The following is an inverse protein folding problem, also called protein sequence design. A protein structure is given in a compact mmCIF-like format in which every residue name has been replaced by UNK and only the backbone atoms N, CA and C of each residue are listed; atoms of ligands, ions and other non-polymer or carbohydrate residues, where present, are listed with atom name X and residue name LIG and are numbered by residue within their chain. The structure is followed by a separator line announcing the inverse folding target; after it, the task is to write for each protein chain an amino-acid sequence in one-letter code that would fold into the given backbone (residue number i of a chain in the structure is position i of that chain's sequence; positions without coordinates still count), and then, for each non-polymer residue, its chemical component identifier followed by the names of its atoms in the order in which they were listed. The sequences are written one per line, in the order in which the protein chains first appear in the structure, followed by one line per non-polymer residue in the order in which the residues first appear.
data_IF_606011289689
#
_entry.id   IF_606011289689
#
_cell.length_a   1.000
_cell.length_b   1.000
_cell.length_c   1.000
_cell.angle_alpha   90.00
_cell.angle_beta   90.00
_cell.angle_gamma   90.00
#
_symmetry.space_group_name_H-M   'P 1'
#
loop_
_entity.id
_entity.type
_entity.pdbx_description
1 polymer ?
#
# COMPACT_ATOMS: atom_id res chain seq x y z
N UNK A 1 -60.83 6.92 -81.80
CA UNK A 1 -59.62 7.58 -83.53
C UNK A 1 -59.13 8.56 -81.92
N UNK A 2 -57.24 7.74 -81.68
CA UNK A 2 -56.63 7.34 -82.66
C UNK A 2 -54.95 6.44 -81.69
N UNK A 3 -54.63 5.77 -82.85
CA UNK A 3 -53.81 4.30 -82.10
C UNK A 3 -53.11 4.75 -81.09
N UNK A 4 -52.76 3.36 -79.75
CA UNK A 4 -51.76 2.77 -79.81
C UNK A 4 -50.35 3.00 -79.90
N UNK A 5 -49.12 2.68 -78.91
CA UNK A 5 -48.02 1.96 -79.01
C UNK A 5 -47.48 2.37 -77.46
N UNK A 6 -46.94 1.84 -76.64
CA UNK A 6 -45.99 0.38 -76.65
C UNK A 6 -44.87 -0.19 -76.85
N UNK A 7 -44.35 -0.06 -75.50
CA UNK A 7 -43.01 -0.08 -75.42
C UNK A 7 -42.81 -1.01 -73.98
N UNK A 8 -42.97 -2.20 -73.22
CA UNK A 8 -42.14 -2.72 -72.56
C UNK A 8 -40.88 -2.33 -71.72
N UNK A 9 -40.13 -2.27 -70.99
CA UNK A 9 -38.73 -2.55 -70.77
C UNK A 9 -38.69 -3.58 -69.49
N UNK A 10 -38.13 -4.61 -69.70
CA UNK A 10 -37.69 -5.73 -69.53
C UNK A 10 -36.34 -5.48 -68.69
N UNK A 11 -36.22 -4.89 -67.61
CA UNK A 11 -34.84 -4.78 -66.77
C UNK A 11 -34.20 -5.93 -66.06
N UNK A 12 -33.30 -6.82 -66.66
CA UNK A 12 -32.65 -8.00 -66.08
C UNK A 12 -32.04 -7.48 -65.36
N UNK A 13 -32.42 -8.25 -63.66
CA UNK A 13 -31.39 -7.40 -62.43
C UNK A 13 -30.48 -8.76 -62.83
N UNK A 14 -29.25 -9.24 -62.88
CA UNK A 14 -28.25 -9.52 -62.88
C UNK A 14 -28.04 -9.71 -61.17
N UNK A 15 -28.29 -10.75 -60.21
CA UNK A 15 -28.26 -11.11 -59.34
C UNK A 15 -26.44 -11.40 -59.06
N UNK A 16 -24.76 -10.36 -59.15
CA UNK A 16 -24.00 -10.63 -58.96
C UNK A 16 -23.89 -11.11 -57.70
N UNK A 17 -23.60 -12.57 -57.26
CA UNK A 17 -22.71 -13.12 -56.15
C UNK A 17 -21.47 -12.34 -56.11
N UNK A 18 -21.62 -11.46 -55.28
CA UNK A 18 -20.32 -11.56 -55.03
C UNK A 18 -19.65 -12.16 -53.55
N UNK A 19 -19.30 -13.43 -53.55
CA UNK A 19 -18.32 -13.88 -52.54
C UNK A 19 -17.70 -13.12 -52.26
N UNK A 20 -17.47 -11.97 -51.39
CA UNK A 20 -16.05 -11.80 -50.33
C UNK A 20 -16.12 -12.59 -49.72
N UNK A 21 -15.05 -13.85 -50.14
CA UNK A 21 -13.81 -14.24 -49.10
C UNK A 21 -13.48 -13.66 -48.53
N UNK A 22 -13.62 -12.98 -47.43
CA UNK A 22 -13.40 -12.67 -46.12
C UNK A 22 -12.30 -13.65 -45.84
N UNK A 23 -11.38 -13.47 -46.44
CA UNK A 23 -9.63 -13.94 -45.73
C UNK A 23 -9.64 -13.39 -44.44
N UNK A 24 -10.13 -14.08 -43.34
CA UNK A 24 -9.96 -14.01 -41.66
C UNK A 24 -8.28 -14.29 -41.63
N UNK A 25 -7.18 -13.24 -42.19
CA UNK A 25 -5.55 -13.24 -41.96
C UNK A 25 -5.82 -12.90 -40.30
N UNK A 26 -5.62 -13.96 -39.74
CA UNK A 26 -4.85 -14.07 -38.13
C UNK A 26 -3.84 -13.57 -38.60
N UNK A 27 -3.07 -12.66 -38.35
CA UNK A 27 -1.61 -12.51 -38.16
C UNK A 27 -1.37 -13.23 -36.85
N UNK A 28 -0.36 -14.09 -37.33
CA UNK A 28 0.46 -14.27 -35.95
C UNK A 28 1.21 -13.71 -35.43
N UNK A 29 0.77 -12.77 -34.16
CA UNK A 29 1.39 -11.93 -33.63
C UNK A 29 1.81 -12.53 -32.35
N UNK A 30 2.30 -13.63 -32.45
CA UNK A 30 3.16 -14.11 -31.35
C UNK A 30 4.61 -13.21 -31.98
N UNK A 31 5.48 -13.16 -30.55
CA UNK A 31 6.72 -12.30 -30.43
C UNK A 31 6.86 -10.65 -31.04
N UNK A 32 5.36 -10.47 -31.06
CA UNK A 32 5.15 -8.91 -31.49
C UNK A 32 5.47 -8.41 -30.53
N UNK A 33 6.00 -7.23 -30.22
CA UNK A 33 6.57 -5.99 -29.07
C UNK A 33 4.94 -5.34 -28.33
N UNK A 34 4.73 -5.40 -27.32
CA UNK A 34 3.82 -5.15 -26.52
C UNK A 34 3.09 -4.05 -26.34
N UNK A 35 1.90 -3.19 -26.75
CA UNK A 35 0.93 -4.16 -26.45
C UNK A 35 0.40 -4.89 -27.40
N UNK A 36 0.07 -6.08 -26.41
CA UNK A 36 -0.84 -7.10 -27.64
C UNK A 36 -2.34 -7.03 -27.70
N UNK A 37 -2.96 -8.01 -28.65
CA UNK A 37 -3.55 -6.98 -29.03
C UNK A 37 -5.09 -8.68 -28.20
N UNK A 38 -6.20 -8.10 -28.12
CA UNK A 38 -6.95 -9.52 -27.13
C UNK A 38 -6.66 -10.49 -27.21
N UNK A 39 -6.66 -11.84 -26.20
CA UNK A 39 -6.57 -12.84 -26.29
C UNK A 39 -5.00 -13.38 -26.11
N UNK A 40 -4.07 -12.34 -26.00
CA UNK A 40 -2.80 -12.56 -25.83
C UNK A 40 -2.28 -11.62 -24.91
N UNK A 41 -1.29 -12.06 -24.43
CA UNK A 41 -0.44 -11.34 -22.97
C UNK A 41 0.85 -11.07 -23.43
N UNK A 42 1.11 -9.84 -22.42
CA UNK A 42 2.82 -9.53 -22.57
C UNK A 42 3.54 -10.08 -21.67
N UNK A 43 4.44 -11.26 -22.45
CA UNK A 43 5.68 -11.47 -21.74
C UNK A 43 6.34 -10.22 -20.64
N UNK A 44 6.54 -10.26 -19.66
CA UNK A 44 7.40 -9.35 -18.97
C UNK A 44 8.64 -9.42 -19.35
N UNK A 45 9.06 -10.44 -19.37
CA UNK A 45 10.93 -10.94 -19.63
C UNK A 45 11.38 -10.62 -20.97
N UNK A 46 10.42 -10.98 -22.39
CA UNK A 46 10.67 -10.79 -23.24
C UNK A 46 9.83 -9.55 -23.99
N UNK A 47 9.38 -8.49 -23.77
CA UNK A 47 8.26 -7.23 -23.92
C UNK A 47 7.55 -7.86 -25.10
N UNK A 48 7.29 -9.34 -25.77
CA UNK A 48 6.75 -9.51 -26.82
C UNK A 48 5.31 -10.54 -26.43
N UNK A 49 4.23 -10.88 -26.78
CA UNK A 49 3.03 -10.92 -27.00
C UNK A 49 3.42 -12.58 -27.06
N UNK A 50 2.98 -13.07 -26.36
CA UNK A 50 2.58 -14.83 -26.21
C UNK A 50 1.35 -15.18 -25.81
N UNK A 51 1.13 -16.60 -26.85
CA UNK A 51 -0.40 -16.32 -26.83
C UNK A 51 -0.71 -17.68 -25.11
N UNK A 52 -2.11 -16.88 -24.48
CA UNK A 52 -2.80 -17.40 -23.14
C UNK A 52 -2.95 -18.91 -23.17
N UNK A 53 -1.95 -20.09 -22.76
CA UNK A 53 -2.79 -21.05 -22.19
C UNK A 53 -4.07 -21.19 -21.48
N UNK A 54 -4.68 -19.76 -20.86
CA UNK A 54 -5.60 -19.68 -20.47
C UNK A 54 -6.23 -18.37 -20.49
N UNK A 55 -7.35 -17.88 -19.86
CA UNK A 55 -7.78 -16.19 -19.94
C UNK A 55 -7.91 -16.19 -18.57
N UNK A 56 -7.00 -15.18 -18.30
CA UNK A 56 -7.54 -14.44 -16.88
C UNK A 56 -8.61 -14.04 -16.53
N UNK A 57 -8.97 -14.14 -15.67
CA UNK A 57 -10.44 -13.48 -15.25
C UNK A 57 -10.76 -12.00 -14.63
N UNK A 58 -9.34 -12.10 -13.84
CA UNK A 58 -8.35 -11.10 -12.84
C UNK A 58 -7.06 -10.52 -13.61
N UNK A 59 -6.74 -9.15 -13.30
CA UNK A 59 -5.65 -9.14 -14.23
C UNK A 59 -4.98 -7.81 -12.93
N UNK A 60 -4.01 -7.67 -13.11
CA UNK A 60 -2.87 -6.88 -12.49
C UNK A 60 -2.06 -6.03 -13.41
N UNK A 61 -1.97 -4.58 -13.08
CA UNK A 61 -0.92 -3.50 -13.85
C UNK A 61 -0.54 -2.56 -13.12
N UNK A 62 0.38 -1.47 -14.32
CA UNK A 62 0.56 -0.15 -13.00
C UNK A 62 1.21 -0.27 -11.87
N UNK A 63 1.94 -1.39 -11.78
CA UNK A 63 3.15 -2.24 -10.50
C UNK A 63 3.87 -0.46 -10.51
N UNK A 64 4.05 -0.31 -9.76
CA UNK A 64 4.79 1.33 -9.17
C UNK A 64 5.49 1.21 -7.60
N UNK A 65 6.58 1.93 -7.34
CA UNK A 65 7.07 1.79 -6.34
C UNK A 65 6.91 3.07 -5.69
N UNK A 66 6.16 3.45 -4.98
CA UNK A 66 6.09 4.95 -5.19
C UNK A 66 7.40 5.21 -3.90
N UNK A 67 7.80 4.40 -2.55
CA UNK A 67 8.78 4.78 -1.70
C UNK A 67 9.56 3.79 -1.86
N UNK A 68 10.77 3.84 -0.91
CA UNK A 68 11.88 2.79 -0.91
C UNK A 68 12.54 3.54 0.69
N UNK A 69 12.77 2.65 1.63
CA UNK A 69 13.27 2.96 2.99
C UNK A 69 14.98 1.98 2.86
N UNK A 70 15.65 1.76 3.80
CA UNK A 70 16.64 0.58 3.80
C UNK A 70 16.08 -0.49 3.59
N UNK A 71 15.08 -1.23 4.17
CA UNK A 71 14.64 -2.22 4.10
C UNK A 71 13.39 -2.87 4.04
N UNK A 72 12.62 -1.60 3.05
CA UNK A 72 11.59 -1.94 2.62
C UNK A 72 11.24 -1.41 1.46
N UNK A 73 9.77 -1.84 0.67
CA UNK A 73 9.61 -0.67 -0.69
C UNK A 73 7.69 -0.63 -0.36
N UNK A 74 7.36 0.34 -0.39
CA UNK A 74 5.93 0.24 -0.91
C UNK A 74 5.44 0.32 -2.15
N UNK A 75 4.87 -0.67 -2.60
CA UNK A 75 4.18 -1.31 -3.94
C UNK A 75 2.96 -0.82 -4.05
N UNK A 76 2.49 -0.10 -5.33
CA UNK A 76 0.84 -0.27 -5.66
C UNK A 76 0.76 -0.79 -7.00
N UNK A 77 -0.24 -1.10 -7.36
CA UNK A 77 -0.86 -1.64 -8.78
C UNK A 77 -2.26 -1.66 -8.66
N UNK A 78 -2.51 -1.51 -9.91
CA UNK A 78 -4.36 -1.12 -10.34
C UNK A 78 -4.94 -2.99 -10.20
N UNK A 79 -6.12 -2.63 -9.93
CA UNK A 79 -6.69 -4.24 -9.89
C UNK A 79 -7.52 -4.33 -10.80
N UNK A 80 -8.08 -5.32 -11.81
CA UNK A 80 -9.04 -5.70 -12.56
C UNK A 80 -10.03 -6.91 -12.40
N UNK A 81 -11.04 -6.92 -11.97
CA UNK A 81 -11.84 -8.44 -11.95
C UNK A 81 -12.19 -8.65 -10.91
N UNK A 82 -13.30 -9.39 -10.75
CA UNK A 82 -14.15 -9.65 -9.39
C UNK A 82 -13.44 -10.40 -8.38
N UNK A 83 -14.14 -9.73 -7.19
CA UNK A 83 -14.14 -10.70 -5.75
C UNK A 83 -14.12 -12.46 -6.38
N UNK A 84 -15.23 -12.58 -6.80
CA UNK A 84 -15.71 -14.23 -7.22
C UNK A 84 -14.37 -14.45 -7.85
N UNK A 85 -13.79 -14.12 -8.66
CA UNK A 85 -12.77 -14.84 -9.63
C UNK A 85 -11.41 -14.61 -9.12
N UNK A 86 -11.16 -13.88 -7.87
CA UNK A 86 -9.88 -13.80 -7.14
C UNK A 86 -9.26 -14.91 -6.40
N UNK A 87 -8.30 -15.33 -6.52
CA UNK A 87 -7.54 -16.42 -5.95
C UNK A 87 -6.46 -15.74 -4.75
N UNK A 88 -5.51 -15.12 -5.44
CA UNK A 88 -4.11 -15.05 -4.56
C UNK A 88 -3.03 -13.80 -5.73
N UNK A 89 -2.43 -12.73 -4.75
CA UNK A 89 -1.45 -12.38 -5.44
C UNK A 89 -0.32 -12.90 -4.56
N UNK A 90 0.81 -12.40 -5.56
CA UNK A 90 2.39 -13.27 -5.47
C UNK A 90 3.06 -12.19 -5.94
N UNK A 91 4.15 -11.41 -5.35
CA UNK A 91 5.14 -10.51 -5.30
C UNK A 91 6.28 -10.64 -5.58
N UNK A 92 6.79 -11.23 -6.33
CA UNK A 92 8.46 -11.49 -6.84
C UNK A 92 9.60 -10.10 -6.99
N UNK A 93 10.40 -10.42 -6.28
CA UNK A 93 11.56 -9.45 -6.15
C UNK A 93 12.97 -9.94 -6.60
N UNK A 94 13.73 -9.46 -7.17
CA UNK A 94 15.51 -10.35 -7.10
C UNK A 94 16.18 -8.68 -7.85
N UNK A 95 17.48 -8.60 -7.39
CA UNK A 95 18.23 -8.25 -7.60
C UNK A 95 18.57 -7.99 -9.61
N UNK A 96 18.49 -9.13 -9.79
CA UNK A 96 18.33 -9.15 -11.81
C UNK A 96 17.20 -10.01 -12.08
N UNK A 97 17.34 -10.08 -13.81
CA UNK A 97 16.14 -10.59 -14.26
C UNK A 97 16.50 -12.13 -14.30
N UNK A 98 17.43 -12.81 -14.52
CA UNK A 98 17.62 -14.23 -14.09
C UNK A 98 16.77 -15.02 -12.76
N UNK A 99 17.49 -14.40 -12.13
CA UNK A 99 16.75 -14.74 -10.40
C UNK A 99 15.82 -14.36 -10.68
N UNK A 100 14.61 -13.19 -11.01
CA UNK A 100 13.34 -12.65 -11.04
C UNK A 100 12.84 -13.86 -11.67
N UNK A 101 13.33 -14.46 -13.12
CA UNK A 101 12.74 -15.29 -14.05
C UNK A 101 12.64 -16.77 -13.20
N UNK A 102 13.39 -16.98 -12.77
CA UNK A 102 13.67 -18.12 -12.16
C UNK A 102 13.49 -18.77 -10.92
N UNK A 103 12.79 -17.29 -10.33
CA UNK A 103 12.42 -17.17 -8.52
C UNK A 103 13.66 -18.02 -8.00
N UNK A 104 14.71 -17.58 -8.29
CA UNK A 104 16.17 -18.32 -7.60
C UNK A 104 16.98 -17.40 -6.76
N UNK A 105 17.97 -17.60 -6.60
CA UNK A 105 19.10 -17.08 -6.43
C UNK A 105 18.97 -15.81 -5.02
N UNK A 106 18.80 -14.14 -5.57
CA UNK A 106 18.16 -13.22 -5.00
C UNK A 106 17.13 -13.17 -4.74
N UNK A 107 15.62 -14.20 -5.16
CA UNK A 107 14.80 -13.95 -5.65
C UNK A 107 14.24 -14.05 -4.02
N UNK A 108 13.00 -13.21 -3.82
CA UNK A 108 12.30 -13.11 -2.52
C UNK A 108 10.84 -12.88 -3.05
N UNK A 109 10.24 -13.93 -2.81
CA UNK A 109 8.90 -14.28 -3.03
C UNK A 109 8.49 -13.87 -1.96
N UNK A 110 6.98 -12.83 -2.06
CA UNK A 110 5.99 -12.47 -1.03
C UNK A 110 4.67 -12.64 -1.62
N UNK A 111 3.86 -13.67 -0.88
CA UNK A 111 2.88 -14.04 -0.83
C UNK A 111 1.83 -14.33 0.42
N UNK A 112 0.69 -14.81 0.49
CA UNK A 112 0.01 -14.29 1.79
C UNK A 112 0.73 -15.22 2.92
N UNK A 113 1.51 -15.71 3.04
CA UNK A 113 2.72 -16.28 4.26
C UNK A 113 3.30 -15.02 4.70
N UNK A 114 3.55 -14.49 3.97
CA UNK A 114 4.33 -13.47 4.25
C UNK A 114 4.14 -12.04 4.79
N UNK A 115 3.14 -11.92 3.84
CA UNK A 115 2.11 -10.75 3.43
C UNK A 115 0.99 -10.78 3.71
N UNK A 116 0.25 -11.25 4.52
CA UNK A 116 -1.42 -11.57 4.02
C UNK A 116 -2.56 -11.22 3.73
N UNK A 117 -2.28 -9.97 3.71
CA UNK A 117 -2.85 -8.62 2.41
C UNK A 117 -3.03 -9.27 1.11
N UNK A 118 -1.63 -9.80 0.62
CA UNK A 118 -1.83 -10.74 -0.88
C UNK A 118 -2.46 -12.06 -0.93
N UNK A 119 -3.60 -12.70 0.24
CA UNK A 119 -4.13 -13.43 -0.15
C UNK A 119 -5.73 -13.06 -0.18
N UNK A 120 -6.00 -12.04 0.38
CA UNK A 120 -7.64 -11.36 0.39
C UNK A 120 -7.54 -10.27 -0.81
N UNK A 121 -9.01 -10.37 -1.43
CA UNK A 121 -9.32 -9.78 -2.28
C UNK A 121 -9.45 -7.68 -1.95
N UNK A 122 -10.00 -7.78 -1.13
CA UNK A 122 -10.68 -6.90 -0.36
C UNK A 122 -9.95 -6.78 0.75
N UNK A 123 -9.33 -5.78 1.60
CA UNK A 123 -9.25 -5.09 2.84
C UNK A 123 -10.41 -5.52 3.73
N UNK A 124 -10.22 -6.83 4.85
CA UNK A 124 -11.16 -6.76 5.72
C UNK A 124 -12.14 -6.01 6.05
N UNK A 125 -13.00 -5.46 5.92
CA UNK A 125 -14.17 -4.78 6.78
C UNK A 125 -13.93 -3.51 6.53
N UNK A 126 -13.26 -3.19 4.89
CA UNK A 126 -13.11 -2.47 4.20
C UNK A 126 -13.76 -2.91 2.64
N UNK A 127 -14.62 -1.76 1.89
CA UNK A 127 -14.82 -1.81 0.67
C UNK A 127 -13.68 -1.66 -0.51
N UNK A 128 -12.57 -1.13 0.05
CA UNK A 128 -11.19 -1.25 -0.60
C UNK A 128 -10.44 -2.24 -1.36
N UNK A 129 -9.92 -2.37 -2.53
CA UNK A 129 -9.47 -3.74 -3.14
C UNK A 129 -8.20 -3.79 -2.55
N UNK A 130 -7.35 -4.61 -2.07
CA UNK A 130 -6.39 -4.46 -2.14
C UNK A 130 -5.01 -4.24 -3.59
N UNK A 131 -4.61 -3.31 -3.37
CA UNK A 131 -3.83 -2.41 -4.60
C UNK A 131 -2.35 -1.81 -4.28
N UNK A 132 -2.18 -2.80 -2.69
CA UNK A 132 -0.96 -1.98 -2.21
C UNK A 132 -0.26 -3.45 -1.34
N UNK A 133 1.08 -3.00 -1.36
CA UNK A 133 1.49 -4.01 0.04
C UNK A 133 3.29 -3.39 0.08
N UNK A 134 3.95 -4.08 1.60
CA UNK A 134 5.20 -3.53 1.71
C UNK A 134 5.91 -4.87 1.44
N UNK A 135 6.88 -4.85 1.08
CA UNK A 135 7.96 -5.69 1.11
C UNK A 135 9.03 -5.29 2.08
N UNK A 136 9.68 -6.33 3.04
CA UNK A 136 10.50 -6.40 4.09
C UNK A 136 11.60 -7.09 4.16
N UNK A 137 12.39 -6.85 5.07
CA UNK A 137 13.70 -7.88 4.96
C UNK A 137 14.57 -7.11 3.79
N UNK A 138 14.62 -6.61 3.34
CA UNK A 138 15.39 -6.10 2.35
C UNK A 138 16.80 -5.20 2.68
N UNK A 139 17.80 -5.54 1.88
CA UNK A 139 19.35 -4.84 1.58
C UNK A 139 19.41 -3.55 1.57
N UNK A 140 20.10 -2.36 2.26
CA UNK A 140 19.89 -1.15 1.99
C UNK A 140 21.10 -1.52 0.95
N UNK A 141 20.43 -0.04 -0.03
CA UNK A 141 21.55 0.64 -1.21
C UNK A 141 21.38 -0.23 -2.13
N UNK A 142 20.47 -1.33 -2.58
CA UNK A 142 20.47 -2.42 -3.19
C UNK A 142 19.41 -2.49 -4.36
N UNK A 143 19.50 -2.27 -6.05
CA UNK A 143 18.21 -2.42 -6.79
C UNK A 143 17.34 -4.25 -6.73
N UNK A 144 16.56 -3.85 -6.48
CA UNK A 144 15.09 -4.40 -6.83
C UNK A 144 14.78 -4.58 -8.15
N UNK A 145 14.27 -5.40 -9.05
CA UNK A 145 13.27 -5.46 -10.24
C UNK A 145 12.35 -6.83 -9.10
N UNK A 146 11.00 -5.80 -9.41
CA UNK A 146 9.88 -6.52 -8.90
C UNK A 146 8.34 -6.60 -10.02
N UNK A 147 8.51 -8.15 -9.68
CA UNK A 147 7.47 -8.48 -10.88
C UNK A 147 5.97 -8.71 -10.12
N UNK A 148 4.54 -8.18 -10.30
CA UNK A 148 3.43 -8.82 -9.35
C UNK A 148 2.89 -9.61 -10.33
N UNK A 149 2.49 -11.07 -9.50
CA UNK A 149 1.21 -11.95 -10.58
C UNK A 149 -0.07 -11.91 -9.17
N UNK A 150 -1.02 -11.99 -9.75
CA UNK A 150 -2.32 -12.45 -9.52
C UNK A 150 -2.86 -13.65 -10.11
N UNK A 151 -3.26 -14.39 -9.31
CA UNK A 151 -3.87 -15.89 -10.01
C UNK A 151 -5.50 -15.61 -9.96
N UNK A 152 -5.98 -16.14 -10.61
CA UNK A 152 -7.67 -16.06 -10.57
C UNK A 152 -8.17 -17.74 -9.96
N UNK A 153 -9.73 -18.09 -9.91
CA UNK A 153 -9.77 -19.17 -9.36
C UNK A 153 -10.08 -20.49 -10.05
N UNK A 154 -9.42 -20.62 -11.43
CA UNK A 154 -9.41 -21.39 -12.45
C UNK A 154 -7.15 -21.38 -12.57
N UNK A 155 -6.93 -20.91 -11.70
CA UNK A 155 -5.53 -20.97 -11.78
C UNK A 155 -4.62 -20.08 -12.85
N UNK A 156 -5.13 -19.21 -13.52
CA UNK A 156 -4.62 -18.24 -14.81
C UNK A 156 -3.99 -17.23 -14.36
N UNK A 157 -2.69 -17.20 -14.69
CA UNK A 157 -1.94 -15.88 -13.91
C UNK A 157 -2.22 -14.95 -15.22
N UNK A 158 -2.05 -13.56 -14.17
CA UNK A 158 -1.72 -12.31 -14.95
C UNK A 158 -0.51 -11.55 -13.86
N UNK A 159 0.55 -11.01 -14.69
CA UNK A 159 1.24 -10.48 -13.98
C UNK A 159 1.27 -9.04 -14.61
N UNK A 160 2.42 -8.12 -13.91
CA UNK A 160 2.38 -6.89 -14.34
C UNK A 160 4.08 -6.94 -15.29
N UNK A 161 4.14 -5.41 -15.66
CA UNK A 161 5.48 -5.12 -16.38
C UNK A 161 6.44 -5.48 -14.72
N UNK A 162 7.82 -5.99 -15.43
CA UNK A 162 8.81 -5.76 -14.72
C UNK A 162 9.18 -4.04 -14.12
N UNK A 163 9.22 -3.88 -12.82
CA UNK A 163 9.59 -2.38 -12.28
C UNK A 163 11.28 -2.55 -11.44
N UNK A 164 11.77 -1.45 -11.82
CA UNK A 164 12.92 -1.17 -10.77
C UNK A 164 12.58 -0.29 -9.56
N UNK A 165 13.41 -0.70 -8.28
CA UNK A 165 13.52 0.36 -7.51
C UNK A 165 14.85 -0.12 -6.62
N UNK A 166 15.80 0.93 -5.74
CA UNK A 166 16.28 0.79 -4.65
C UNK A 166 15.85 1.18 -3.60
N UNK A 167 16.48 0.08 -2.71
CA UNK A 167 16.53 0.85 -1.38
C UNK A 167 17.16 1.76 -0.96
N UNK A 168 16.72 2.59 -0.07
CA UNK A 168 17.90 3.68 0.48
C UNK A 168 19.11 3.25 1.28
N UNK A 169 20.03 4.02 1.37
CA UNK A 169 21.01 4.21 2.48
C UNK A 169 20.83 3.53 3.47
N UNK A 170 21.40 2.05 4.58
CA UNK A 170 21.72 2.24 5.94
C UNK A 170 21.48 3.47 6.53
N UNK A 171 21.02 3.70 7.75
CA UNK A 171 21.02 4.52 8.21
C UNK A 171 22.66 4.84 9.06
N UNK A 172 22.84 6.25 9.24
CA UNK A 172 23.89 7.07 9.90
C UNK A 172 23.71 7.13 10.86
N UNK A 173 21.88 7.87 11.41
CA UNK A 173 22.12 8.10 13.38
C UNK A 173 20.70 8.28 13.45
N UNK A 174 20.27 7.77 14.44
CA UNK A 174 18.93 7.23 14.85
C UNK A 174 18.64 8.64 16.76
N UNK A 175 17.64 8.88 16.35
CA UNK A 175 16.66 9.39 17.82
C UNK A 175 15.19 8.28 17.81
N UNK A 176 15.54 8.00 19.14
CA UNK A 176 15.00 6.74 19.13
C UNK A 176 13.73 7.58 20.68
N UNK A 177 12.43 7.44 19.86
CA UNK A 177 11.17 8.48 20.36
C UNK A 177 10.70 6.87 21.50
N UNK A 178 10.38 5.60 21.17
CA UNK A 178 9.86 4.27 22.13
C UNK A 178 10.97 3.54 22.10
N UNK A 179 10.97 3.16 23.49
CA UNK A 179 12.09 1.89 23.46
C UNK A 179 13.45 2.15 24.33
N UNK A 180 13.64 1.10 25.07
CA UNK A 180 15.30 1.27 26.34
C UNK A 180 15.19 2.34 26.73
N UNK A 181 14.62 2.87 26.86
CA UNK A 181 14.92 3.91 28.71
C UNK A 181 13.68 4.94 29.06
N UNK A 182 14.21 5.24 30.20
CA UNK A 182 12.81 6.15 30.51
C UNK A 182 12.09 7.16 30.02
N UNK A 183 10.92 7.16 29.74
CA UNK A 183 9.60 8.05 29.09
C UNK A 183 10.35 9.59 29.02
N UNK A 184 10.31 9.97 27.91
CA UNK A 184 10.28 11.89 27.73
C UNK A 184 9.90 12.41 28.91
N UNK A 185 9.88 13.31 29.29
CA UNK A 185 9.37 13.86 30.56
C UNK A 185 8.20 14.51 30.36
N UNK A 186 6.84 14.51 30.44
CA UNK A 186 6.02 15.00 30.33
C UNK A 186 5.51 14.19 29.59
N UNK A 187 5.76 13.20 28.63
CA UNK A 187 4.54 12.13 27.56
C UNK A 187 3.95 11.73 28.23
N UNK A 188 2.45 11.59 27.83
CA UNK A 188 0.99 11.20 27.82
C UNK A 188 0.49 10.49 27.32
N UNK A 189 0.19 8.85 27.22
CA UNK A 189 -0.77 8.67 27.05
C UNK A 189 -2.25 9.35 26.78
N UNK A 190 -2.39 9.43 25.31
CA UNK A 190 -4.14 9.92 25.37
C UNK A 190 -4.99 8.62 25.25
N UNK A 191 -5.78 8.31 26.44
CA UNK A 191 -6.72 7.09 26.18
C UNK A 191 -7.56 7.46 25.30
N UNK A 192 -8.00 7.06 24.22
CA UNK A 192 -9.59 7.35 23.80
C UNK A 192 -10.48 6.57 24.24
N UNK A 193 -11.69 6.19 24.39
CA UNK A 193 -12.73 5.46 25.13
C UNK A 193 -12.31 4.29 24.00
N UNK A 194 -12.10 2.79 24.80
CA UNK A 194 -11.89 1.57 24.02
C UNK A 194 -10.28 1.67 23.56
N UNK A 195 -9.35 2.24 24.37
CA UNK A 195 -8.12 1.89 24.69
C UNK A 195 -7.33 2.27 25.98
N UNK A 196 -6.75 0.97 25.91
CA UNK A 196 -5.71 1.37 27.53
C UNK A 196 -4.48 1.35 26.76
N UNK A 197 -3.39 1.72 27.50
CA UNK A 197 -2.58 1.92 27.52
C UNK A 197 -1.25 1.35 28.90
N UNK A 198 -0.30 0.54 28.89
CA UNK A 198 0.85 0.06 29.52
C UNK A 198 2.13 -0.30 29.40
N UNK A 199 2.78 0.82 29.78
CA UNK A 199 4.36 0.80 29.24
C UNK A 199 4.79 -0.56 30.00
N UNK A 200 5.29 -1.49 29.74
CA UNK A 200 5.61 -2.56 29.77
C UNK A 200 7.75 -2.80 29.87
N UNK A 201 8.20 -2.54 30.52
CA UNK A 201 9.53 -3.12 30.22
C UNK A 201 9.99 -1.92 28.86
N UNK A 202 9.82 -0.60 29.10
CA UNK A 202 10.66 -0.01 28.51
C UNK A 202 10.17 -0.21 26.61
N UNK A 203 8.71 -1.24 26.60
CA UNK A 203 7.74 -1.10 25.20
C UNK A 203 6.49 -0.27 25.87
N UNK A 204 6.01 -0.42 25.00
CA UNK A 204 4.50 0.19 24.70
C UNK A 204 3.54 -0.53 24.60
N UNK A 205 2.68 -1.07 25.24
CA UNK A 205 1.14 -1.89 25.13
C UNK A 205 0.24 -1.49 24.91
N UNK A 206 -0.47 -1.14 23.85
CA UNK A 206 -1.91 -0.57 22.94
C UNK A 206 -2.74 -1.91 23.02
N UNK A 207 -3.71 -1.73 24.16
CA UNK A 207 -4.77 -2.99 23.93
C UNK A 207 -5.73 -1.85 23.57
N UNK A 208 -6.53 -2.45 22.36
CA UNK A 208 -8.13 -2.19 22.13
C UNK A 208 -9.11 -2.75 22.24
N UNK A 209 -9.70 -2.39 23.13
CA UNK A 209 -11.62 -3.21 23.05
C UNK A 209 -12.05 -2.19 22.53
N UNK A 210 -12.43 -3.25 21.64
CA UNK A 210 -13.88 -2.77 20.61
C UNK A 210 -15.14 -2.56 21.36
N UNK A 211 -15.69 -4.10 21.80
CA UNK A 211 -16.94 -3.21 22.78
C UNK A 211 -16.98 -1.40 23.69
N UNK A 212 -16.15 -1.45 24.11
CA UNK A 212 -15.91 -0.20 24.79
C UNK A 212 -15.78 1.02 24.11
N UNK A 213 -15.23 1.41 22.41
CA UNK A 213 -15.27 2.39 21.46
C UNK A 213 -16.79 2.87 21.07
N UNK A 214 -17.80 3.30 22.08
CA UNK A 214 -19.07 4.06 21.10
C UNK A 214 -19.07 4.29 20.10
N UNK A 215 -17.91 5.04 19.23
CA UNK A 215 -17.54 5.58 17.90
C UNK A 215 -17.98 3.96 16.96
N UNK A 216 -17.45 2.99 17.54
CA UNK A 216 -17.26 1.76 16.73
C UNK A 216 -18.47 1.21 16.96
N UNK A 217 -19.55 1.68 17.20
CA UNK A 217 -20.89 0.45 17.30
C UNK A 217 -21.46 0.43 15.82
N UNK A 218 -21.68 -0.59 15.64
CA UNK A 218 -22.61 -1.75 14.29
C UNK A 218 -23.31 -0.78 14.15
N UNK A 219 -23.59 0.01 13.06
CA UNK A 219 -24.50 0.99 12.99
C UNK A 219 -25.75 0.11 12.94
N UNK A 220 -27.53 1.59 13.12
CA UNK A 220 -28.30 0.23 13.28
C UNK A 220 -28.92 -0.56 11.76
N UNK A 221 -29.85 -1.66 11.88
CA UNK A 221 -29.87 -2.05 10.59
C UNK A 221 -30.71 -1.63 9.55
N UNK A 222 -29.95 -1.06 8.25
CA UNK A 222 -30.20 -0.45 7.03
C UNK A 222 -29.32 0.36 7.29
N UNK A 223 -28.83 0.93 8.16
CA UNK A 223 -27.76 1.75 7.55
C UNK A 223 -26.43 1.51 7.12
N UNK A 224 -25.49 1.88 6.19
CA UNK A 224 -24.33 1.36 6.06
C UNK A 224 -23.34 1.09 7.14
N UNK A 225 -22.87 0.28 6.95
CA UNK A 225 -21.71 0.50 7.97
C UNK A 225 -20.82 1.11 7.97
N UNK A 226 -20.54 1.76 9.04
CA UNK A 226 -19.31 2.46 9.00
C UNK A 226 -17.76 2.19 8.62
N UNK A 227 -17.33 1.77 7.51
CA UNK A 227 -16.25 1.04 7.11
C UNK A 227 -15.39 1.86 8.19
N UNK A 228 -14.99 2.92 8.34
CA UNK A 228 -13.75 2.87 9.43
C UNK A 228 -13.87 3.51 10.92
N UNK A 229 -14.39 2.94 11.99
CA UNK A 229 -14.08 2.67 12.55
C UNK A 229 -13.20 2.66 13.61
N UNK A 230 -11.87 3.39 14.04
CA UNK A 230 -10.80 3.47 14.44
C UNK A 230 -9.92 4.66 15.18
N UNK A 231 -10.22 4.56 16.33
CA UNK A 231 -9.43 5.53 17.58
C UNK A 231 -8.45 6.14 17.01
N UNK A 232 -7.64 7.46 16.89
CA UNK A 232 -6.09 7.39 17.70
C UNK A 232 -6.03 6.93 18.61
N UNK A 233 -4.88 5.70 18.85
CA UNK A 233 -3.95 5.85 20.36
C UNK A 233 -2.94 6.81 20.22
N UNK A 234 -2.41 7.30 20.73
CA UNK A 234 -1.38 8.57 20.84
C UNK A 234 -0.18 8.80 22.02
N UNK A 235 1.04 8.73 21.31
CA UNK A 235 1.71 9.18 22.35
C UNK A 235 2.15 10.61 22.26
N UNK A 236 1.01 11.40 23.48
CA UNK A 236 1.25 13.34 23.38
C UNK A 236 2.66 13.48 23.95
N UNK A 237 3.27 14.36 23.63
CA UNK A 237 4.15 15.21 24.89
C UNK A 237 5.16 14.77 25.01
N UNK A 238 6.06 14.09 23.83
CA UNK A 238 7.03 13.96 23.80
C UNK A 238 8.31 14.66 23.73
N UNK A 239 7.86 16.37 23.06
CA UNK A 239 8.57 17.37 23.58
C UNK A 239 10.19 16.83 22.78
N UNK A 240 10.38 16.33 21.67
CA UNK A 240 11.52 15.82 21.04
C UNK A 240 12.31 17.13 20.17
N UNK A 241 12.90 17.76 21.07
CA UNK A 241 14.14 18.37 20.28
C UNK A 241 14.96 17.85 19.39
N UNK A 242 14.36 18.23 17.92
CA UNK A 242 15.51 16.88 17.22
C UNK A 242 16.52 17.46 16.58
N UNK A 243 16.69 18.75 16.50
CA UNK A 243 17.67 19.27 15.93
C UNK A 243 19.15 19.61 17.31
N UNK A 244 18.48 19.29 18.40
CA UNK A 244 18.93 19.92 19.96
C UNK A 244 19.89 18.62 20.09
N UNK A 245 19.16 17.29 20.14
CA UNK A 245 19.67 16.14 20.28
C UNK A 245 20.57 15.44 18.85
N UNK A 246 20.58 15.78 17.75
CA UNK A 246 21.41 15.82 16.69
C UNK A 246 22.12 17.07 15.80
N UNK A 247 22.51 17.59 16.76
CA UNK A 247 23.28 18.61 16.03
C UNK A 247 24.19 18.83 14.79
N UNK A 248 24.36 17.57 14.13
CA UNK A 248 24.62 17.46 12.54
C UNK A 248 23.78 17.37 11.18
N UNK A 249 22.40 17.49 11.70
CA UNK A 249 21.09 17.19 11.39
C UNK A 249 20.71 18.86 11.03
N UNK A 250 20.95 19.14 9.55
CA UNK A 250 20.09 20.05 8.80
C UNK A 250 18.94 20.32 8.20
N UNK A 251 18.63 21.20 7.87
CA UNK A 251 16.86 20.88 7.60
C UNK A 251 16.74 20.56 6.32
N UNK A 252 17.58 20.35 5.51
CA UNK A 252 17.99 19.25 4.42
C UNK A 252 18.18 17.42 4.60
N UNK A 253 18.76 17.48 5.87
CA UNK A 253 18.63 15.80 6.28
C UNK A 253 17.87 15.27 6.45
N UNK A 254 16.18 15.82 6.30
CA UNK A 254 15.43 15.22 6.38
C UNK A 254 14.45 14.63 5.19
N UNK A 255 15.34 14.98 3.91
CA UNK A 255 14.77 14.57 3.11
C UNK A 255 15.08 13.01 2.48
N UNK A 256 15.84 12.22 3.29
CA UNK A 256 16.16 10.65 3.00
C UNK A 256 15.91 10.02 4.37
N UNK A 257 15.24 11.16 5.95
CA UNK A 257 14.62 10.62 6.56
C UNK A 257 13.83 10.04 6.89
N UNK A 258 13.71 9.03 7.51
CA UNK A 258 12.52 7.89 7.96
C UNK A 258 11.86 7.52 9.48
N UNK A 259 10.89 7.13 9.27
CA UNK A 259 10.60 6.91 10.58
C UNK A 259 10.65 5.34 10.67
N UNK A 260 11.13 4.49 11.83
CA UNK A 260 11.01 3.38 12.19
C UNK A 260 10.15 2.78 12.81
N UNK A 261 8.95 1.56 13.13
CA UNK A 261 8.61 1.49 14.26
C UNK A 261 8.14 -0.13 14.63
N UNK A 262 9.00 -0.65 15.12
CA UNK A 262 8.95 -1.83 15.12
C UNK A 262 7.91 -2.39 16.50
N UNK A 263 6.41 -2.68 15.84
CA UNK A 263 5.45 -3.71 16.08
C UNK A 263 5.48 -5.26 16.03
N UNK A 264 4.68 -5.45 17.53
CA UNK A 264 4.23 -6.91 17.84
C UNK A 264 2.60 -6.96 17.67
N UNK A 265 1.30 -7.83 16.89
CA UNK A 265 0.27 -7.74 17.31
C UNK A 265 -0.14 -9.25 18.16
N UNK A 266 -0.12 -9.08 19.27
CA UNK A 266 -0.41 -9.84 20.37
C UNK A 266 -2.15 -10.16 20.50
N UNK A 267 -2.48 -11.27 20.94
CA UNK A 267 -3.53 -11.65 21.56
C UNK A 267 -4.72 -11.35 20.26
N UNK A 268 -4.55 -10.85 18.87
CA UNK A 268 -5.80 -10.69 17.73
C UNK A 268 -6.36 -11.94 17.47
N UNK A 269 -7.88 -11.58 16.93
CA UNK A 269 -8.39 -12.86 16.63
C UNK A 269 -8.36 -12.80 14.84
N UNK A 270 -7.67 -11.61 14.44
CA UNK A 270 -7.54 -11.36 13.02
C UNK A 270 -6.31 -11.69 12.43
N UNK A 271 -5.83 -12.32 10.80
CA UNK A 271 -4.57 -12.59 10.52
C UNK A 271 -4.19 -11.37 9.86
N UNK A 272 -4.86 -10.53 10.20
CA UNK A 272 -4.52 -9.20 9.50
C UNK A 272 -4.48 -8.06 10.76
N UNK A 273 -4.11 -7.48 10.93
CA UNK A 273 -4.50 -5.43 11.69
C UNK A 273 -4.01 -4.58 10.76
N UNK A 274 -5.11 -4.11 10.73
CA UNK A 274 -4.82 -2.47 9.54
C UNK A 274 -4.45 -1.36 10.86
N UNK A 275 -3.99 -0.79 10.25
CA UNK A 275 -3.85 0.58 11.18
C UNK A 275 -3.05 1.60 10.37
N UNK A 276 -2.70 2.61 11.12
CA UNK A 276 -2.02 4.57 10.33
C UNK A 276 -1.15 4.21 11.62
N UNK A 277 0.17 4.93 11.13
CA UNK A 277 1.40 5.64 12.01
C UNK A 277 0.93 7.04 11.60
N UNK A 278 0.82 7.71 12.82
CA UNK A 278 0.77 9.40 12.31
C UNK A 278 2.08 10.12 13.57
N UNK A 279 2.51 10.80 12.99
CA UNK A 279 3.48 11.43 13.35
C UNK A 279 2.54 12.88 13.55
N UNK A 280 2.84 13.44 14.85
CA UNK A 280 2.34 15.14 15.38
C UNK A 280 3.33 15.83 15.08
N UNK A 281 3.16 16.89 14.40
CA UNK A 281 4.38 18.29 14.91
C UNK A 281 3.07 19.62 14.92
N UNK A 282 3.63 20.86 15.03
CA UNK A 282 3.77 21.83 15.23
C UNK A 282 2.87 22.60 16.78
N UNK A 283 2.20 21.63 17.02
CA UNK A 283 1.42 22.37 18.50
C UNK A 283 0.79 20.50 19.27
N UNK A 284 0.73 20.42 20.07
CA UNK A 284 0.19 19.73 20.72
C UNK A 284 -1.76 19.60 21.15
N UNK A 285 -1.94 21.04 20.73
CA UNK A 285 -3.25 21.39 20.16
C UNK A 285 -3.50 21.43 18.42
N UNK A 286 -4.12 20.38 18.44
CA UNK A 286 -5.15 19.13 17.77
C UNK A 286 -4.80 19.51 16.02
N UNK A 287 -4.21 20.50 15.53
CA UNK A 287 -4.52 21.22 14.06
C UNK A 287 -3.90 20.73 13.41
N UNK A 288 -2.67 20.19 13.61
CA UNK A 288 -1.84 19.50 12.38
C UNK A 288 -1.45 18.19 12.61
N UNK A 289 -1.82 17.28 11.78
CA UNK A 289 -1.60 15.60 12.03
C UNK A 289 -1.17 15.42 10.75
N UNK A 290 -0.49 14.33 10.69
CA UNK A 290 0.40 13.98 9.66
C UNK A 290 0.54 12.53 9.97
N UNK A 291 -0.02 11.71 8.73
CA UNK A 291 -0.30 10.48 8.73
C UNK A 291 0.78 9.88 7.70
N UNK A 292 0.95 8.39 7.50
CA UNK A 292 1.72 7.61 6.80
C UNK A 292 0.35 7.16 5.54
N UNK A 293 0.37 7.53 4.14
CA UNK A 293 0.03 7.22 3.44
C UNK A 293 -1.81 7.69 2.97
N UNK A 294 -2.30 8.20 2.40
CA UNK A 294 -3.86 7.57 2.40
C UNK A 294 -4.06 6.55 2.78
N UNK A 295 -4.48 6.27 4.10
CA UNK A 295 -5.30 5.46 5.16
C UNK A 295 -4.96 3.78 5.01
N UNK A 296 -3.83 2.98 4.24
CA UNK A 296 -3.29 1.99 4.96
C UNK A 296 -2.30 1.48 4.99
N UNK A 297 -1.62 1.20 6.43
CA UNK A 297 -0.23 0.65 6.50
C UNK A 297 -0.96 -0.90 7.01
N UNK A 298 -0.64 -1.80 6.19
CA UNK A 298 -1.21 -3.33 6.88
C UNK A 298 -0.29 -3.78 7.86
N UNK A 299 -0.02 -4.25 8.63
CA UNK A 299 0.61 -4.61 10.06
C UNK A 299 0.48 -6.19 9.70
N UNK A 300 0.59 -7.26 9.27
CA UNK A 300 1.05 -8.13 9.17
C UNK A 300 0.70 -8.63 11.05
N UNK A 301 -0.61 -9.57 11.21
CA UNK A 301 -0.62 -10.42 12.40
C UNK A 301 0.45 -11.95 12.25
N UNK A 302 1.48 -11.60 12.59
CA UNK A 302 2.18 -12.97 12.17
C UNK A 302 2.43 -13.81 14.12
N UNK A 303 1.32 -13.69 14.35
CA UNK A 303 1.12 -14.17 15.20
C UNK A 303 2.68 -13.99 16.70
N UNK A 304 2.81 -12.97 17.19
CA UNK A 304 4.39 -13.06 17.88
C UNK A 304 5.57 -12.36 17.64
N UNK A 305 5.38 -12.43 16.23
CA UNK A 305 6.77 -12.13 15.43
C UNK A 305 6.82 -10.30 15.50
N UNK A 306 7.79 -10.16 16.15
CA UNK A 306 7.96 -8.31 15.53
C UNK A 306 8.17 -8.45 14.55
N UNK A 307 7.50 -7.07 13.79
CA UNK A 307 7.35 -6.74 12.20
C UNK A 307 7.86 -5.10 12.35
N UNK A 308 9.23 -4.93 11.67
CA UNK A 308 9.71 -3.63 11.18
C UNK A 308 8.42 -2.85 9.99
N UNK A 309 8.21 -1.97 10.57
CA UNK A 309 7.75 -0.72 9.92
C UNK A 309 9.02 0.46 9.54
N UNK A 310 9.01 0.99 7.94
CA UNK A 310 9.53 2.01 7.54
C UNK A 310 8.60 2.67 6.92
N UNK A 311 8.90 4.14 6.81
CA UNK A 311 8.66 5.16 5.91
C UNK A 311 9.16 6.16 5.77
N UNK A 312 9.33 6.72 4.34
CA UNK A 312 10.24 8.38 4.67
C UNK A 312 9.20 9.22 4.99
N UNK A 313 9.77 10.34 5.36
CA UNK A 313 9.28 11.60 5.96
C UNK A 313 8.89 11.89 4.58
N UNK A 314 9.29 12.27 3.50
CA UNK A 314 9.04 12.82 2.51
C UNK A 314 7.68 12.15 1.77
N UNK A 315 7.52 11.08 2.43
CA UNK A 315 5.60 10.35 2.26
C UNK A 315 4.79 10.76 3.05
N UNK A 316 5.21 11.59 4.02
CA UNK A 316 3.73 11.57 5.19
C UNK A 316 3.08 12.88 4.42
N UNK A 317 1.61 12.39 4.54
CA UNK A 317 0.70 13.52 4.25
C UNK A 317 0.43 14.41 5.04
N UNK A 318 0.08 15.49 4.99
CA UNK A 318 -0.52 16.43 5.68
C UNK A 318 -2.13 15.78 6.28
N UNK A 319 -2.66 15.54 6.83
CA UNK A 319 -3.93 15.46 7.19
C UNK A 319 -4.51 16.57 8.15
N UNK A 320 -5.09 17.54 7.19
CA UNK A 320 -6.20 18.30 8.39
C UNK A 320 -7.43 18.32 8.34
N UNK A 321 -7.85 17.79 9.29
CA UNK A 321 -9.25 17.65 9.45
C UNK A 321 -10.11 19.32 9.30
N UNK A 322 -10.77 19.86 8.41
CA UNK A 322 -11.14 20.93 8.81
C UNK A 322 -12.91 21.08 8.46
N UNK A 323 -13.47 20.89 9.51
CA UNK A 323 -14.84 21.17 9.77
C UNK A 323 -15.74 19.94 8.94
N UNK A 324 -14.70 18.00 9.42
CA UNK A 324 -15.16 16.78 9.48
C UNK A 324 -15.13 16.50 8.21
N UNK A 325 -14.32 17.27 7.22
CA UNK A 325 -13.68 16.29 6.01
C UNK A 325 -12.23 16.40 6.10
N UNK A 326 -11.29 15.52 6.24
CA UNK A 326 -9.92 15.11 5.81
C UNK A 326 -9.89 16.04 4.47
N UNK A 327 -8.97 16.93 4.26
CA UNK A 327 -8.35 17.13 3.63
C UNK A 327 -6.55 17.30 3.39
N UNK A 328 -6.71 16.20 2.44
CA UNK A 328 -4.91 15.23 2.23
C UNK A 328 -4.28 16.45 1.09
N UNK A 329 -3.28 17.30 2.12
CA UNK A 329 -2.50 17.85 1.23
C UNK A 329 -1.00 17.46 1.45
N UNK A 330 0.04 17.27 -0.17
CA UNK A 330 1.43 16.85 -0.18
C UNK A 330 1.89 18.28 0.77
N UNK A 331 2.70 17.07 1.73
CA UNK A 331 3.92 17.70 2.20
C UNK A 331 4.84 17.95 1.68
N UNK A 332 5.35 19.86 1.96
CA UNK A 332 6.35 20.40 1.66
C UNK A 332 6.74 20.68 3.56
N UNK A 333 7.50 19.46 3.46
CA UNK A 333 8.24 19.63 4.94
C UNK A 333 9.68 20.72 5.05
N UNK A 334 9.33 21.69 5.68
CA UNK A 334 10.43 22.21 5.94
C UNK A 334 10.92 22.43 7.73
N UNK A 335 11.79 22.05 8.12
CA UNK A 335 12.42 21.97 9.24
C UNK A 335 13.17 22.64 9.14
N UNK A 336 12.77 24.32 9.65
CA UNK A 336 12.89 25.49 9.73
C UNK A 336 14.54 25.74 10.80
N UNK A 337 15.42 26.06 10.32
CA UNK A 337 16.99 26.50 11.15
C UNK A 337 16.59 26.76 12.39
N UNK A 338 17.48 26.56 13.23
CA UNK A 338 16.73 27.05 15.11
C UNK A 338 17.63 28.72 15.58
N UNK A 339 17.97 29.34 14.11
CA UNK A 339 18.36 30.87 13.73
C UNK A 339 16.32 31.44 14.11
N UNK A 340 15.64 30.65 13.57
CA UNK A 340 13.85 31.15 13.22
C UNK A 340 12.78 30.38 14.06
N UNK A 341 13.33 29.63 14.98
CA UNK A 341 11.57 29.28 15.68
C UNK A 341 11.30 27.73 14.90
N UNK A 342 12.61 26.76 14.73
CA UNK A 342 11.14 25.81 14.29
C UNK A 342 10.63 24.73 15.48
N UNK A 343 9.27 24.20 14.85
CA UNK A 343 8.86 23.44 15.79
C UNK A 343 9.09 21.94 15.93
N UNK A 344 8.90 21.56 17.53
CA UNK A 344 9.70 20.69 17.96
C UNK A 344 8.45 19.09 17.60
N UNK A 345 9.02 18.45 17.41
CA UNK A 345 7.86 16.94 17.26
C UNK A 345 7.31 16.75 18.85
N UNK A 346 6.37 17.18 18.56
CA UNK A 346 5.57 16.80 20.12
C UNK A 346 4.58 15.72 20.14
N UNK A 347 4.90 14.96 19.20
CA UNK A 347 3.72 13.46 19.68
C UNK A 347 4.44 12.46 18.33
N UNK A 348 3.86 11.41 18.82
CA UNK A 348 3.91 9.71 17.64
C UNK A 348 2.37 9.60 18.27
N UNK A 349 1.47 9.29 16.97
CA UNK A 349 0.14 8.32 17.47
C UNK A 349 0.30 7.24 16.47
N UNK A 350 0.38 6.08 17.14
CA UNK A 350 0.34 4.85 16.43
C UNK A 350 -1.06 4.57 16.24
N UNK A 351 -2.48 4.55 15.61
CA UNK A 351 -3.83 4.36 15.77
C UNK A 351 -3.72 2.88 14.87
N UNK A 352 -4.90 2.19 15.79
CA UNK A 352 -5.22 1.36 14.81
C UNK A 352 -6.15 1.38 14.75
N UNK A 353 -6.52 0.78 13.35
CA UNK A 353 -8.22 0.66 12.71
C UNK A 353 -8.43 -0.55 13.26
N UNK A 354 -9.44 -0.62 13.93
CA UNK A 354 -10.49 -1.53 14.37
C UNK A 354 -10.31 -2.47 13.20
N UNK A 355 -10.35 -3.88 13.37
CA UNK A 355 -11.47 -5.20 13.85
C UNK A 355 -10.42 -6.49 14.19
N UNK A 356 -10.49 -6.98 15.26
CA UNK A 356 -11.11 -6.88 16.62
C UNK A 356 -10.45 -6.88 17.74
N UNK A 357 -10.34 -7.21 18.69
CA UNK A 357 -9.92 -7.34 20.08
C UNK A 357 -8.35 -7.56 20.17
N UNK A 358 -7.05 -6.94 20.27
CA UNK A 358 -6.05 -7.09 20.47
C UNK A 358 -4.92 -5.88 21.17
N UNK A 359 -4.15 -6.80 21.32
CA UNK A 359 -2.77 -5.89 21.56
C UNK A 359 -1.86 -5.57 20.44
N UNK A 360 -1.57 -4.33 20.30
CA UNK A 360 -0.38 -3.65 20.12
C UNK A 360 0.92 -3.15 20.65
N UNK A 361 1.79 -4.18 20.53
CA UNK A 361 3.11 -3.80 21.65
C UNK A 361 4.15 -3.13 20.51
N UNK A 362 4.28 -2.17 20.71
CA UNK A 362 5.20 -1.03 20.12
C UNK A 362 6.60 -1.12 20.94
N UNK A 363 7.38 -2.05 20.60
CA UNK A 363 8.72 -2.54 21.02
C UNK A 363 9.84 -0.89 20.62
N UNK A 364 9.68 -0.49 19.26
CA UNK A 364 10.55 0.93 19.61
C UNK A 364 9.87 1.52 18.29
N UNK A 365 10.47 2.83 18.90
CA UNK A 365 10.28 3.83 17.48
C UNK A 365 11.02 4.89 17.21
N UNK A 366 11.95 5.15 16.35
CA UNK A 366 12.66 5.90 16.17
C UNK A 366 12.83 6.63 14.50
N UNK A 367 13.34 7.60 14.61
CA UNK A 367 13.24 8.75 13.57
C UNK A 367 14.76 8.50 13.11
N UNK A 368 15.20 8.19 12.00
CA UNK A 368 16.34 7.34 11.17
C UNK A 368 16.65 8.87 9.99
N UNK A 369 18.40 8.97 10.10
CA UNK A 369 18.78 9.47 9.38
C UNK A 369 19.83 9.21 8.69
#
# INVERSE_FOLDING_TARGET
MILRRGVAAAGALALGAQLVASCIFDPDIGGLPCPCKDGWHCDPFSETCVENTCEPKVVVSGLTANWAAPHSIYWTWTFGGAATDFLEYELVLAENEEDLKTRTGTAKVYDAEKNPELGVYEIPYSDAVVESSVTRELAPLTSYLALLYVTDVNRCESSTMIVEKKTAPATLSEIVVVGGGPQPAGSRARPDPGASFEPVGGTFRIHYDGEADTGCLEPPPGEPSKPTCGQPVGIDGLSLDVVGANPGITAEGFDDAYLEVEVEVVDSPTPLWFGWIRLLSNSCSEQDRYSFGSDNMVVPNINGKRTLLEAPFNQLANYREVDGQGIETPFEFRMIDPAGGGSPICGINVGGQKHKDGDLVIHKARIVF
#
